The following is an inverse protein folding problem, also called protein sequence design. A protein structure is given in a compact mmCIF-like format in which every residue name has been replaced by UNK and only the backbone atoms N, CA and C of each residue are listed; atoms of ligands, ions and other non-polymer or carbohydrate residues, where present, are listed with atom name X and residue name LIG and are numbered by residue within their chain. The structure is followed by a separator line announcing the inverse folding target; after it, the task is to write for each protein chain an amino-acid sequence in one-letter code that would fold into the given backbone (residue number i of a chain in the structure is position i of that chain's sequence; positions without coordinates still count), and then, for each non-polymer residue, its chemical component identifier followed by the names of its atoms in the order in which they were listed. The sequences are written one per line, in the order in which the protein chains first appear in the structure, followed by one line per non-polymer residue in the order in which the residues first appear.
data_IF_346065164918
#
_entry.id   IF_346065164918
#
_cell.length_a   1.000
_cell.length_b   1.000
_cell.length_c   1.000
_cell.angle_alpha   90.00
_cell.angle_beta   90.00
_cell.angle_gamma   90.00
#
_symmetry.space_group_name_H-M   'P 1'
#
loop_
_entity.id
_entity.type
_entity.pdbx_description
1 polymer ?
#
# COMPACT_ATOMS: atom_id res chain seq x y z
N UNK A 1 -51.85 -23.22 15.60
CA UNK A 1 -51.00 -23.93 14.82
C UNK A 1 -49.52 -23.61 14.87
N UNK A 2 -48.62 -23.79 15.84
CA UNK A 2 -47.20 -23.29 15.94
C UNK A 2 -46.17 -24.40 15.97
N UNK A 3 -45.37 -24.65 14.90
CA UNK A 3 -44.15 -25.41 14.88
C UNK A 3 -42.77 -25.14 15.45
N UNK A 4 -43.01 -25.84 16.46
CA UNK A 4 -41.53 -25.75 16.85
C UNK A 4 -40.61 -26.70 16.44
N UNK A 5 -39.51 -26.11 16.05
CA UNK A 5 -38.48 -26.56 16.03
C UNK A 5 -37.29 -26.45 16.87
N UNK A 6 -37.12 -27.71 17.64
CA UNK A 6 -35.84 -28.02 18.57
C UNK A 6 -35.05 -28.37 17.99
N UNK A 7 -33.50 -27.64 18.22
CA UNK A 7 -32.46 -27.70 17.33
C UNK A 7 -31.38 -27.87 18.89
N UNK A 8 -30.56 -29.04 19.14
CA UNK A 8 -29.87 -30.17 20.08
C UNK A 8 -28.75 -29.10 19.19
N UNK A 9 -27.90 -28.27 19.77
CA UNK A 9 -26.54 -28.08 19.58
C UNK A 9 -25.51 -28.90 20.34
N UNK A 10 -25.00 -29.91 20.26
CA UNK A 10 -23.94 -31.07 21.20
C UNK A 10 -22.62 -30.33 21.16
N UNK A 11 -22.29 -30.01 22.48
CA UNK A 11 -21.12 -29.33 22.75
C UNK A 11 -19.84 -30.41 22.71
N UNK A 12 -18.99 -30.13 21.65
CA UNK A 12 -17.75 -31.22 22.37
C UNK A 12 -16.44 -30.27 22.92
N UNK A 13 -16.42 -31.16 24.11
CA UNK A 13 -15.37 -30.73 25.05
C UNK A 13 -13.91 -30.96 24.04
N UNK A 14 -13.03 -30.24 24.31
CA UNK A 14 -11.87 -30.14 23.63
C UNK A 14 -10.75 -30.48 25.11
N UNK A 15 -10.16 -31.52 25.83
CA UNK A 15 -9.45 -31.32 26.96
C UNK A 15 -7.66 -30.77 26.71
N UNK A 16 -7.50 -29.50 27.21
CA UNK A 16 -6.09 -29.34 27.38
C UNK A 16 -5.60 -30.33 28.37
N UNK A 17 -4.29 -30.81 27.76
CA UNK A 17 -3.13 -31.95 28.23
C UNK A 17 -1.89 -30.70 28.19
N UNK A 18 -1.51 -30.55 29.70
CA UNK A 18 -0.12 -29.67 29.80
C UNK A 18 1.09 -30.27 29.01
N UNK A 19 1.94 -29.70 28.66
CA UNK A 19 3.66 -30.07 28.66
C UNK A 19 3.88 -29.02 28.93
N UNK A 20 5.21 -29.18 29.81
CA UNK A 20 6.31 -28.15 30.31
C UNK A 20 7.53 -28.22 29.78
N UNK A 21 8.04 -27.18 29.20
CA UNK A 21 9.59 -27.33 29.21
C UNK A 21 10.12 -27.88 28.76
N UNK A 22 11.05 -27.69 27.65
CA UNK A 22 12.39 -27.75 27.56
C UNK A 22 13.17 -26.32 26.47
N UNK A 23 13.87 -25.80 27.09
CA UNK A 23 14.68 -24.52 26.28
C UNK A 23 16.00 -25.06 26.27
N UNK A 24 16.87 -25.45 24.76
CA UNK A 24 17.67 -25.48 24.69
C UNK A 24 18.72 -24.18 23.95
N UNK A 25 19.39 -24.12 24.54
CA UNK A 25 20.60 -23.17 23.39
C UNK A 25 20.99 -23.49 22.66
N UNK A 26 20.83 -23.35 21.23
CA UNK A 26 21.90 -23.74 20.13
C UNK A 26 22.21 -22.27 19.46
N UNK A 27 23.10 -21.73 19.80
CA UNK A 27 23.83 -20.66 18.86
C UNK A 27 24.04 -21.50 17.73
N UNK A 28 23.38 -20.69 16.24
CA UNK A 28 23.51 -21.58 14.80
C UNK A 28 24.74 -19.91 14.58
N UNK A 29 26.23 -20.72 14.23
CA UNK A 29 26.64 -19.77 12.81
C UNK A 29 26.29 -19.50 11.58
N UNK A 30 25.43 -18.70 11.64
CA UNK A 30 25.02 -18.11 10.33
C UNK A 30 25.89 -18.07 9.30
N UNK A 31 26.44 -19.39 8.26
CA UNK A 31 27.15 -19.19 6.75
C UNK A 31 25.87 -19.04 5.69
N UNK A 32 25.48 -17.93 5.61
CA UNK A 32 24.75 -18.07 4.26
C UNK A 32 25.09 -18.15 3.51
N UNK A 33 23.72 -19.19 2.74
CA UNK A 33 24.19 -19.69 1.11
C UNK A 33 24.20 -18.88 0.29
N UNK A 34 25.48 -18.38 0.13
CA UNK A 34 25.22 -17.38 -1.14
C UNK A 34 25.01 -18.47 -2.53
N UNK A 35 25.05 -19.45 -2.26
CA UNK A 35 24.39 -20.60 -3.61
C UNK A 35 22.85 -20.42 -4.00
N UNK A 36 22.31 -20.77 -2.94
CA UNK A 36 20.66 -20.52 -2.70
C UNK A 36 19.92 -18.47 -3.28
N UNK A 37 20.91 -17.83 -2.96
CA UNK A 37 20.82 -16.30 -3.69
C UNK A 37 20.89 -16.15 -5.08
N UNK A 38 21.82 -17.06 -5.47
CA UNK A 38 22.26 -17.10 -6.57
C UNK A 38 21.47 -18.20 -7.62
N UNK A 39 20.00 -18.75 -7.30
CA UNK A 39 19.61 -19.63 -8.18
C UNK A 39 18.41 -19.20 -7.72
N UNK A 40 18.45 -18.30 -6.85
CA UNK A 40 16.59 -17.51 -6.86
C UNK A 40 16.42 -16.21 -7.86
N UNK A 41 17.96 -15.60 -7.92
CA UNK A 41 18.23 -14.55 -9.30
C UNK A 41 17.95 -14.61 -10.55
N UNK A 42 18.34 -15.82 -10.73
CA UNK A 42 19.09 -16.82 -12.00
C UNK A 42 17.44 -16.73 -12.19
N UNK A 43 16.54 -17.32 -11.55
CA UNK A 43 15.23 -18.05 -11.69
C UNK A 43 14.25 -16.44 -12.27
N UNK A 44 14.51 -15.90 -11.16
CA UNK A 44 14.02 -14.29 -11.84
C UNK A 44 13.99 -13.72 -12.95
N UNK A 45 15.37 -13.75 -12.96
CA UNK A 45 15.44 -13.01 -14.33
C UNK A 45 15.08 -14.08 -15.72
N UNK A 46 14.96 -15.17 -15.83
CA UNK A 46 14.37 -16.10 -16.62
C UNK A 46 12.62 -15.55 -17.33
N UNK A 47 12.08 -15.68 -15.63
CA UNK A 47 10.54 -15.08 -15.60
C UNK A 47 10.55 -13.61 -16.15
N UNK A 48 11.20 -12.78 -15.79
CA UNK A 48 11.28 -11.76 -16.67
C UNK A 48 11.02 -11.76 -17.89
N UNK A 49 12.07 -12.42 -18.68
CA UNK A 49 12.54 -12.52 -19.55
C UNK A 49 11.37 -13.02 -20.52
N UNK A 50 10.60 -14.09 -19.73
CA UNK A 50 9.46 -14.87 -20.34
C UNK A 50 8.03 -13.90 -20.41
N UNK A 51 8.07 -12.76 -19.27
CA UNK A 51 6.75 -11.85 -19.42
C UNK A 51 7.12 -11.01 -20.69
N UNK A 52 8.13 -10.70 -20.88
CA UNK A 52 9.16 -9.33 -21.57
C UNK A 52 8.41 -9.75 -22.72
N UNK A 53 8.73 -10.81 -23.35
CA UNK A 53 8.69 -12.04 -24.71
C UNK A 53 7.22 -11.68 -25.10
N UNK A 54 6.22 -12.92 -24.18
CA UNK A 54 4.70 -12.70 -24.17
C UNK A 54 4.42 -11.22 -24.26
N UNK A 55 4.78 -10.46 -23.45
CA UNK A 55 3.71 -9.05 -23.80
C UNK A 55 4.23 -8.74 -24.90
N UNK A 56 5.65 -9.04 -25.32
CA UNK A 56 6.26 -8.30 -26.91
C UNK A 56 5.25 -8.92 -28.46
N UNK A 57 4.80 -9.99 -27.43
CA UNK A 57 4.31 -11.00 -28.57
C UNK A 57 2.11 -11.02 -28.51
N UNK A 58 1.96 -10.87 -27.87
CA UNK A 58 0.86 -10.53 -26.97
C UNK A 58 -0.20 -9.41 -27.02
N UNK A 59 0.41 -8.24 -26.74
CA UNK A 59 0.46 -7.11 -26.30
C UNK A 59 1.33 -6.00 -26.99
N UNK A 60 0.93 -6.20 -28.09
CA UNK A 60 2.42 -5.00 -29.35
C UNK A 60 1.45 -3.74 -28.83
N UNK A 61 0.11 -3.03 -28.90
CA UNK A 61 -0.28 -1.83 -28.58
C UNK A 61 0.25 -1.65 -27.39
N UNK A 62 1.22 -2.19 -26.15
CA UNK A 62 0.99 -1.43 -24.99
C UNK A 62 2.38 -0.50 -25.39
N UNK A 63 2.72 0.76 -24.25
CA UNK A 63 3.96 1.21 -24.30
C UNK A 63 4.92 0.78 -24.03
N UNK A 64 6.40 1.09 -24.60
CA UNK A 64 7.78 0.53 -24.26
C UNK A 64 8.77 1.60 -23.48
N UNK A 65 9.72 0.85 -22.92
CA UNK A 65 10.48 1.93 -21.94
C UNK A 65 9.97 1.84 -20.48
N UNK A 66 10.23 3.20 -19.85
CA UNK A 66 10.28 3.29 -18.73
C UNK A 66 8.39 3.00 -18.31
N UNK A 67 8.01 1.78 -17.48
CA UNK A 67 7.16 1.65 -17.15
C UNK A 67 6.22 1.17 -18.38
N UNK A 68 6.77 0.71 -19.38
CA UNK A 68 6.56 -0.05 -20.41
C UNK A 68 5.99 -1.59 -20.42
N UNK A 69 5.52 -2.35 -21.69
CA UNK A 69 5.78 -3.79 -21.27
C UNK A 69 7.41 -4.29 -21.13
N UNK A 70 8.25 -3.57 -21.96
CA UNK A 70 9.79 -3.94 -21.67
C UNK A 70 10.25 -3.42 -20.55
N UNK A 71 9.46 -2.82 -19.37
CA UNK A 71 9.99 -2.19 -18.00
C UNK A 71 10.75 -4.07 -17.55
N UNK A 72 11.87 -4.27 -17.05
CA UNK A 72 12.14 -5.15 -16.33
C UNK A 72 11.95 -5.55 -14.94
N UNK A 73 12.22 -3.92 -14.44
CA UNK A 73 12.22 -3.84 -12.59
C UNK A 73 10.36 -3.71 -12.77
N UNK A 74 9.67 -3.04 -13.41
CA UNK A 74 8.27 -3.25 -13.33
C UNK A 74 7.60 -4.70 -13.69
N UNK A 75 8.42 -5.28 -14.87
CA UNK A 75 7.42 -6.68 -14.62
C UNK A 75 8.31 -7.64 -13.60
N UNK A 76 9.60 -7.11 -12.96
CA UNK A 76 10.19 -7.76 -11.59
C UNK A 76 8.69 -7.77 -10.29
N UNK A 77 8.59 -6.53 -10.49
CA UNK A 77 7.46 -6.46 -9.25
C UNK A 77 6.50 -6.74 -9.27
N UNK A 78 5.62 -6.66 -10.66
CA UNK A 78 4.16 -7.63 -11.01
C UNK A 78 4.57 -9.37 -10.49
N UNK A 79 5.56 -9.54 -10.95
CA UNK A 79 6.12 -10.97 -10.39
C UNK A 79 5.63 -11.53 -9.20
N UNK A 80 6.45 -10.21 -8.79
CA UNK A 80 6.48 -10.61 -7.43
C UNK A 80 5.78 -10.29 -6.05
N UNK A 81 4.52 -9.60 -6.42
CA UNK A 81 2.94 -9.38 -6.51
C UNK A 81 2.18 -10.79 -6.62
N UNK A 82 2.77 -11.34 -7.82
CA UNK A 82 1.61 -12.38 -8.22
C UNK A 82 2.79 -13.82 -8.00
N UNK A 83 3.42 -13.50 -7.44
CA UNK A 83 4.54 -15.12 -6.41
C UNK A 83 4.88 -15.50 -7.60
N UNK A 84 5.36 -14.66 -8.22
CA UNK A 84 5.97 -15.34 -9.84
C UNK A 84 5.48 -16.22 -10.78
N UNK A 85 3.71 -16.47 -10.84
CA UNK A 85 2.95 -16.31 -11.87
C UNK A 85 3.11 -15.73 -12.74
N UNK A 86 3.53 -16.36 -14.24
CA UNK A 86 3.85 -15.52 -15.35
C UNK A 86 2.48 -14.99 -16.17
N UNK A 87 1.01 -15.68 -16.14
CA UNK A 87 0.03 -15.67 -16.48
C UNK A 87 -0.74 -14.19 -15.57
N UNK A 88 -0.75 -14.64 -14.59
CA UNK A 88 -1.56 -13.83 -13.19
C UNK A 88 -0.77 -12.33 -13.46
N UNK A 89 0.63 -12.07 -13.86
CA UNK A 89 1.64 -11.19 -13.72
C UNK A 89 1.34 -10.39 -14.85
N UNK A 90 1.15 -11.43 -16.30
CA UNK A 90 0.79 -10.83 -17.18
C UNK A 90 -0.60 -9.67 -17.45
N UNK A 91 -1.49 -10.55 -16.63
CA UNK A 91 -2.86 -9.65 -16.87
C UNK A 91 -3.20 -8.58 -15.97
N UNK A 92 -2.16 -8.96 -14.98
CA UNK A 92 -2.20 -7.52 -14.19
C UNK A 92 -1.15 -6.30 -13.81
N UNK A 93 -0.35 -6.45 -14.65
CA UNK A 93 0.44 -5.44 -15.41
C UNK A 93 -0.02 -4.85 -16.68
N UNK A 94 -0.54 -5.66 -17.44
CA UNK A 94 -1.11 -5.03 -18.32
C UNK A 94 -2.11 -4.01 -18.00
N UNK A 95 -3.21 -4.61 -17.14
CA UNK A 95 -4.68 -3.44 -16.84
C UNK A 95 -3.44 -2.39 -15.97
N UNK A 96 -2.41 -2.33 -15.81
CA UNK A 96 -1.54 -1.13 -14.47
C UNK A 96 -1.04 -0.53 -16.00
N UNK A 97 -0.11 -1.36 -17.04
CA UNK A 97 0.69 -0.12 -18.39
C UNK A 97 -0.63 0.58 -18.81
N UNK A 98 -1.67 -0.52 -19.33
CA UNK A 98 -3.15 0.91 -19.74
C UNK A 98 -3.84 1.55 -19.09
N UNK A 99 -4.01 1.47 -18.01
CA UNK A 99 -4.58 2.67 -16.93
C UNK A 99 -3.57 3.71 -16.78
N UNK A 100 -2.41 3.39 -16.82
CA UNK A 100 -1.36 4.65 -16.58
C UNK A 100 -1.54 5.63 -17.63
N UNK A 101 -0.98 4.55 -18.49
CA UNK A 101 -1.77 5.97 -20.25
C UNK A 101 -2.92 6.86 -20.22
N UNK A 102 -4.21 5.61 -19.64
CA UNK A 102 -5.12 6.27 -19.90
C UNK A 102 -5.51 7.63 -18.81
N UNK A 103 -4.76 7.79 -17.54
CA UNK A 103 -4.57 8.26 -16.48
C UNK A 103 -3.49 9.49 -16.71
N UNK A 104 -2.85 9.57 -17.74
CA UNK A 104 -1.82 10.12 -18.27
C UNK A 104 -0.57 10.68 -17.17
N UNK A 105 -0.28 9.35 -16.17
CA UNK A 105 0.62 9.46 -15.51
C UNK A 105 2.32 10.45 -15.88
N UNK A 106 2.57 10.11 -17.08
CA UNK A 106 3.50 10.47 -17.47
C UNK A 106 3.44 12.04 -17.41
N UNK A 107 2.32 12.15 -17.65
CA UNK A 107 2.26 13.67 -17.95
C UNK A 107 1.85 14.79 -16.36
N UNK A 108 1.82 14.12 -15.37
CA UNK A 108 1.50 14.56 -14.07
C UNK A 108 3.20 15.54 -13.54
N UNK A 109 2.62 16.70 -13.48
CA UNK A 109 3.66 17.81 -12.31
C UNK A 109 3.38 18.57 -11.87
N UNK A 110 3.93 19.22 -11.02
CA UNK A 110 3.84 20.06 -9.85
C UNK A 110 2.60 21.09 -9.99
N UNK A 111 2.57 21.88 -11.09
CA UNK A 111 2.11 22.79 -11.92
C UNK A 111 0.79 21.86 -12.15
N UNK A 112 0.75 20.72 -12.80
CA UNK A 112 -0.45 20.15 -12.84
C UNK A 112 -1.42 20.13 -11.89
N UNK A 113 -1.51 19.89 -10.59
CA UNK A 113 -2.07 19.51 -9.64
C UNK A 113 -1.64 20.91 -8.60
N UNK A 114 -1.45 21.75 -9.06
CA UNK A 114 -0.77 22.94 -8.00
C UNK A 114 -2.17 23.36 -7.29
N UNK A 115 -3.26 23.84 -7.89
CA UNK A 115 -4.34 23.62 -6.98
C UNK A 115 -5.38 23.01 -5.79
N UNK A 116 -4.60 21.59 -6.09
CA UNK A 116 -5.12 20.63 -5.49
C UNK A 116 -4.06 20.84 -4.24
N UNK A 117 -2.93 20.66 -4.40
CA UNK A 117 -1.40 20.30 -3.66
C UNK A 117 -1.46 21.49 -2.57
N UNK A 118 -1.95 22.75 -3.08
CA UNK A 118 -2.41 24.29 -2.21
C UNK A 118 -3.56 24.66 -0.86
N UNK A 119 -3.86 23.06 -1.07
CA UNK A 119 -4.62 22.75 0.33
C UNK A 119 -4.19 22.34 1.44
N UNK A 120 -3.30 21.88 1.21
CA UNK A 120 -2.02 21.08 2.06
C UNK A 120 -2.87 19.90 2.82
N UNK A 121 -3.67 19.01 1.97
CA UNK A 121 -4.01 18.04 2.33
C UNK A 121 -3.51 16.43 2.50
N UNK A 122 -2.26 16.59 1.74
CA UNK A 122 -1.24 15.86 1.55
C UNK A 122 -0.28 16.07 0.97
N UNK A 123 0.75 15.26 1.35
CA UNK A 123 2.31 15.75 1.15
C UNK A 123 3.50 14.48 0.99
N UNK A 124 4.78 14.45 -0.17
CA UNK A 124 5.61 13.27 0.45
C UNK A 124 6.51 14.37 1.46
N UNK A 125 6.62 13.42 2.93
CA UNK A 125 7.77 13.88 3.69
C UNK A 125 9.14 14.33 3.19
N UNK A 126 10.00 15.00 3.67
CA UNK A 126 11.28 15.41 3.04
C UNK A 126 12.23 14.05 3.47
N UNK A 127 12.18 13.23 4.80
CA UNK A 127 12.95 12.50 5.47
C UNK A 127 12.42 11.20 5.68
N UNK A 128 13.01 9.89 5.04
CA UNK A 128 12.35 8.76 5.57
C UNK A 128 12.11 8.53 7.39
N UNK A 129 11.12 7.78 7.09
CA UNK A 129 11.02 7.03 8.57
C UNK A 129 12.34 6.38 9.26
N UNK A 130 11.99 6.26 10.56
CA UNK A 130 13.38 5.17 10.99
C UNK A 130 13.49 4.16 10.69
N UNK A 131 13.01 3.30 9.47
CA UNK A 131 12.68 1.90 8.92
C UNK A 131 13.65 2.40 7.38
N UNK A 132 13.75 3.62 7.36
CA UNK A 132 13.96 3.90 5.57
C UNK A 132 12.87 3.96 4.53
N UNK A 133 11.59 3.89 5.00
CA UNK A 133 10.50 4.14 4.06
C UNK A 133 10.12 5.50 3.80
N UNK A 134 9.67 6.22 2.61
CA UNK A 134 9.44 7.28 2.54
C UNK A 134 8.19 7.43 2.69
N UNK A 135 7.33 8.46 3.39
CA UNK A 135 6.65 8.69 3.89
C UNK A 135 5.23 9.61 3.44
N UNK A 136 4.26 9.04 3.20
CA UNK A 136 3.07 9.98 2.51
C UNK A 136 2.36 10.25 3.94
N UNK A 137 2.25 11.57 4.05
CA UNK A 137 1.09 12.18 5.26
C UNK A 137 -0.12 13.21 4.42
N UNK A 138 -1.35 12.44 5.07
CA UNK A 138 -2.70 13.04 4.55
C UNK A 138 -3.34 13.90 5.86
N UNK A 139 -3.58 14.48 6.06
CA UNK A 139 -4.77 15.61 6.89
C UNK A 139 -5.76 14.95 5.89
N UNK A 140 -6.62 14.24 6.36
CA UNK A 140 -8.16 13.88 5.61
C UNK A 140 -9.01 15.17 6.26
N UNK A 141 -8.88 15.67 7.63
CA UNK A 141 -10.19 17.17 7.97
C UNK A 141 -10.21 18.26 6.18
N UNK A 142 -8.74 18.44 5.92
CA UNK A 142 -8.50 19.40 4.96
C UNK A 142 -9.50 18.89 3.93
N UNK A 143 -10.08 18.00 3.61
CA UNK A 143 -10.56 17.06 2.27
C UNK A 143 -12.24 17.98 2.59
N UNK A 144 -12.52 18.20 1.67
CA UNK A 144 -14.04 18.70 1.57
C UNK A 144 -14.32 17.66 0.34
N UNK A 145 -15.48 16.83 0.29
CA UNK A 145 -15.56 16.23 -1.01
C UNK A 145 -16.71 17.21 -2.25
N UNK A 146 -16.51 17.52 -3.42
CA UNK A 146 -16.65 18.51 -4.14
C UNK A 146 -16.52 19.44 -4.08
N UNK A 147 -16.09 20.14 -3.47
CA UNK A 147 -14.83 21.47 -3.32
C UNK A 147 -13.86 21.68 -4.33
N UNK A 148 -13.69 20.82 -4.70
CA UNK A 148 -12.71 20.77 -6.35
C UNK A 148 -13.00 19.82 -6.89
N UNK A 149 -12.77 19.27 -8.53
CA UNK A 149 -13.10 18.29 -9.11
C UNK A 149 -12.47 16.63 -8.61
N UNK A 150 -13.23 16.00 -8.62
CA UNK A 150 -12.84 14.66 -7.75
C UNK A 150 -11.29 14.34 -8.69
N UNK A 151 -11.50 14.73 -9.66
CA UNK A 151 -10.19 14.25 -10.71
C UNK A 151 -8.67 14.81 -10.19
N UNK A 152 -8.88 15.76 -9.26
CA UNK A 152 -7.59 16.94 -9.17
C UNK A 152 -7.17 15.60 -7.99
N UNK A 153 -8.45 14.98 -7.10
CA UNK A 153 -8.04 14.40 -5.62
C UNK A 153 -7.21 13.44 -6.11
N UNK A 154 -7.47 12.67 -7.34
CA UNK A 154 -6.63 11.34 -7.78
C UNK A 154 -5.63 11.65 -8.42
N UNK A 155 -5.36 13.11 -9.12
CA UNK A 155 -3.91 13.20 -9.71
C UNK A 155 -3.72 13.39 -8.36
N UNK A 156 -3.39 14.23 -7.58
CA UNK A 156 -2.88 14.68 -6.17
C UNK A 156 -2.14 13.08 -5.80
N UNK A 157 -2.77 12.15 -5.53
CA UNK A 157 -2.77 10.98 -4.75
C UNK A 157 -2.19 10.30 -5.83
N UNK A 158 -1.59 9.96 -7.32
CA UNK A 158 -0.40 9.19 -8.23
C UNK A 158 0.16 10.34 -8.12
N UNK A 159 -0.35 11.55 -8.44
CA UNK A 159 1.52 12.03 -8.10
C UNK A 159 2.18 12.31 -6.87
N UNK A 160 1.58 12.06 -5.70
CA UNK A 160 2.42 11.82 -4.50
C UNK A 160 2.49 10.69 -3.86
N UNK A 161 2.38 9.66 -4.86
CA UNK A 161 2.47 8.50 -4.45
C UNK A 161 4.05 7.53 -5.87
N UNK A 162 3.96 8.78 -7.07
CA UNK A 162 5.22 8.27 -7.89
C UNK A 162 6.20 9.27 -7.52
N UNK A 163 6.20 10.31 -7.06
CA UNK A 163 7.00 10.87 -6.08
C UNK A 163 7.96 10.40 -4.68
N UNK A 164 6.75 10.01 -4.34
CA UNK A 164 7.51 8.40 -2.89
C UNK A 164 8.07 7.69 -3.06
N UNK A 165 7.55 6.99 -4.47
CA UNK A 165 8.30 5.96 -5.01
C UNK A 165 9.64 6.08 -5.58
N UNK A 166 9.83 7.44 -5.88
CA UNK A 166 11.11 8.07 -6.84
C UNK A 166 12.18 8.10 -5.68
N UNK A 167 11.84 7.78 -4.02
CA UNK A 167 12.51 8.62 -3.39
C UNK A 167 13.21 7.04 -2.16
N UNK A 168 12.54 5.60 -2.78
CA UNK A 168 12.80 4.62 -2.40
C UNK A 168 14.30 4.25 -2.54
N UNK A 169 15.21 4.39 -1.32
CA UNK A 169 16.39 3.65 -1.03
C UNK A 169 16.47 2.41 -1.80
N UNK A 170 17.87 2.15 -2.44
CA UNK A 170 18.49 0.53 -2.78
C UNK A 170 17.71 -0.40 -1.82
N UNK A 171 17.28 -1.35 -2.18
CA UNK A 171 16.69 -2.68 -1.78
C UNK A 171 15.29 -2.30 -0.82
N UNK A 172 15.02 -0.92 -0.63
CA UNK A 172 13.53 -0.89 -0.21
C UNK A 172 11.95 -0.89 -1.41
N UNK A 173 11.46 -0.77 -1.13
CA UNK A 173 10.15 -1.35 -2.02
C UNK A 173 9.05 -0.88 -1.90
N UNK A 174 8.79 -0.24 -0.34
CA UNK A 174 7.32 -0.04 -0.15
C UNK A 174 7.27 1.13 1.10
N UNK A 175 6.72 1.88 1.06
CA UNK A 175 6.11 3.33 1.55
C UNK A 175 5.19 3.15 2.73
N UNK A 176 5.50 4.49 4.07
CA UNK A 176 4.54 4.37 4.61
C UNK A 176 3.33 5.65 4.55
N UNK A 177 1.96 5.24 4.53
CA UNK A 177 1.25 6.18 4.76
C UNK A 177 0.94 6.82 6.41
N UNK A 178 0.73 8.18 6.44
CA UNK A 178 0.11 8.58 7.38
C UNK A 178 -1.32 9.69 7.31
N UNK A 179 -2.15 9.01 7.89
CA UNK A 179 -3.18 9.90 8.14
C UNK A 179 -3.12 10.32 9.21
N UNK A 180 -3.63 11.46 9.35
CA UNK A 180 -3.75 12.62 10.58
C UNK A 180 -5.05 12.68 10.61
N UNK A 181 -6.13 11.78 11.56
CA UNK A 181 -7.32 11.60 11.53
C UNK A 181 -8.01 12.83 12.57
N UNK A 182 -7.06 13.90 13.41
CA UNK A 182 -7.20 15.31 13.90
C UNK A 182 -8.21 16.01 13.65
N UNK A 183 -9.54 16.14 13.57
CA UNK A 183 -10.02 17.55 13.36
C UNK A 183 -11.05 16.78 12.14
N UNK A 184 -10.90 15.27 11.87
CA UNK A 184 -12.09 14.92 11.22
C UNK A 184 -13.54 14.68 11.41
N UNK A 185 -14.03 15.33 10.96
CA UNK A 185 -15.66 14.64 10.30
C UNK A 185 -16.38 14.04 9.50
N UNK A 186 -17.53 13.91 9.58
CA UNK A 186 -18.58 13.61 8.96
C UNK A 186 -18.37 14.32 7.32
N UNK A 187 -17.90 15.31 7.29
CA UNK A 187 -18.14 16.39 6.41
C UNK A 187 -16.64 16.02 5.46
N UNK A 188 -16.08 15.53 5.67
CA UNK A 188 -14.75 14.75 5.13
C UNK A 188 -14.52 13.81 4.73
N UNK A 189 -15.64 12.58 4.77
CA UNK A 189 -15.84 11.18 4.30
C UNK A 189 -16.03 11.23 3.00
N UNK A 190 -15.11 10.70 1.91
CA UNK A 190 -15.43 10.56 0.75
C UNK A 190 -14.86 9.15 0.18
N UNK A 191 -16.42 8.18 0.17
CA UNK A 191 -16.14 7.08 -0.05
C UNK A 191 -15.96 6.95 -1.48
N UNK A 192 -16.14 7.66 -2.40
CA UNK A 192 -15.70 7.63 -4.50
C UNK A 192 -14.14 7.50 -3.80
N UNK A 193 -13.38 8.74 -3.50
CA UNK A 193 -12.02 9.06 -3.42
C UNK A 193 -11.59 7.83 -2.37
N UNK A 194 -12.11 6.82 -1.59
CA UNK A 194 -11.63 6.25 -0.85
C UNK A 194 -11.51 4.73 -1.66
N UNK A 195 -12.46 4.52 -2.59
CA UNK A 195 -12.80 3.70 -3.43
C UNK A 195 -11.75 3.65 -4.65
N UNK A 196 -11.19 4.44 -5.01
CA UNK A 196 -10.16 4.88 -6.07
C UNK A 196 -9.03 4.65 -5.08
N UNK A 197 -8.87 5.46 -4.47
CA UNK A 197 -7.29 4.69 -3.35
C UNK A 197 -7.21 3.64 -3.16
N UNK A 198 -7.85 2.29 -3.01
CA UNK A 198 -8.19 0.93 -2.86
C UNK A 198 -7.83 0.48 -4.56
N UNK A 199 -8.69 0.98 -5.50
CA UNK A 199 -8.31 0.25 -6.86
C UNK A 199 -6.63 0.74 -6.95
N UNK A 200 -6.14 2.01 -6.95
CA UNK A 200 -4.89 2.68 -7.42
C UNK A 200 -3.62 1.38 -6.61
N UNK A 201 -3.86 1.05 -5.18
CA UNK A 201 -3.16 -0.19 -4.10
C UNK A 201 -3.42 -1.18 -5.09
N UNK A 202 -4.81 -1.86 -4.97
CA UNK A 202 -4.77 -3.11 -5.94
C UNK A 202 -4.67 -3.87 -6.88
N UNK A 203 -4.36 -2.93 -8.10
CA UNK A 203 -4.78 -3.11 -9.49
C UNK A 203 -3.06 -2.52 -9.80
N UNK A 204 -2.89 -1.11 -9.77
CA UNK A 204 -1.76 -0.46 -10.01
C UNK A 204 -0.44 -0.39 -9.52
N UNK A 205 -0.57 -0.48 -8.25
CA UNK A 205 0.67 -0.12 -7.20
C UNK A 205 0.52 -1.34 -6.43
N UNK A 206 0.04 -2.37 -6.17
CA UNK A 206 0.33 -3.54 -5.93
C UNK A 206 1.92 -3.84 -4.77
N UNK A 207 1.50 -4.44 -3.53
CA UNK A 207 2.36 -4.41 -2.63
C UNK A 207 3.57 -3.27 -2.35
N UNK A 208 3.28 -2.37 -2.56
CA UNK A 208 4.27 -0.81 -2.48
C UNK A 208 3.61 -0.22 -1.09
N UNK A 209 2.79 -0.13 -0.35
CA UNK A 209 2.04 -0.13 1.21
C UNK A 209 3.20 -1.40 1.84
N UNK A 210 3.97 -0.76 3.00
CA UNK A 210 3.88 -1.55 4.10
C UNK A 210 2.97 -1.30 5.08
N UNK A 211 2.64 -0.46 5.51
CA UNK A 211 2.26 -0.26 6.87
C UNK A 211 1.12 1.37 6.61
N UNK A 212 0.33 1.76 6.90
CA UNK A 212 -0.75 2.87 7.52
C UNK A 212 -1.47 3.13 8.72
N UNK A 213 -1.09 3.97 9.23
CA UNK A 213 -0.87 4.42 10.75
C UNK A 213 -2.52 5.51 10.24
N UNK A 214 -3.48 5.13 11.05
CA UNK A 214 -4.80 6.02 11.57
C UNK A 214 -4.47 6.86 12.90
N UNK A 215 -4.07 8.18 12.58
CA UNK A 215 -3.79 9.10 13.74
C UNK A 215 -4.50 10.00 14.46
N UNK A 216 -4.58 9.20 15.94
CA UNK A 216 -5.44 10.37 16.76
C UNK A 216 -7.17 10.30 16.40
N UNK A 217 -7.40 8.77 15.54
CA UNK A 217 -8.46 8.95 15.09
C UNK A 217 -9.97 9.02 15.71
N UNK A 218 -10.58 9.94 15.63
CA UNK A 218 -11.98 10.45 16.34
C UNK A 218 -12.96 9.28 16.60
N UNK A 219 -13.87 9.37 17.38
CA UNK A 219 -14.76 8.12 17.71
C UNK A 219 -15.76 8.32 16.52
N UNK A 220 -15.99 9.26 15.47
CA UNK A 220 -16.86 9.24 14.58
C UNK A 220 -16.30 8.04 13.53
N UNK A 221 -14.94 8.45 13.51
CA UNK A 221 -14.56 7.38 12.04
C UNK A 221 -14.77 5.70 12.51
N UNK A 222 -14.94 5.88 13.84
CA UNK A 222 -15.36 4.00 13.84
C UNK A 222 -16.27 3.24 12.93
N UNK A 223 -17.62 4.12 13.02
CA UNK A 223 -18.55 3.69 12.04
C UNK A 223 -18.18 3.63 10.42
N UNK A 224 -17.22 4.62 10.06
CA UNK A 224 -16.68 4.70 8.78
C UNK A 224 -16.10 3.42 8.23
N UNK A 225 -14.74 3.70 9.42
CA UNK A 225 -13.84 2.48 9.71
C UNK A 225 -14.77 0.93 8.93
N UNK A 226 -15.46 0.67 9.70
CA UNK A 226 -16.50 -0.43 9.81
C UNK A 226 -17.08 -1.04 8.15
N UNK A 227 -17.61 0.19 7.70
CA UNK A 227 -18.26 0.22 6.38
C UNK A 227 -17.21 -0.06 5.33
N UNK A 228 -15.88 0.72 5.59
CA UNK A 228 -14.66 0.86 4.41
C UNK A 228 -14.24 -0.53 4.79
N UNK A 229 -13.62 -1.39 5.84
CA UNK A 229 -12.75 -2.37 6.06
C UNK A 229 -13.58 -3.27 4.95
N UNK A 230 -14.40 -3.90 4.60
CA UNK A 230 -14.98 -4.80 3.42
C UNK A 230 -14.13 -4.64 2.41
N UNK A 231 -14.43 -3.28 1.82
CA UNK A 231 -13.86 -2.88 0.28
C UNK A 231 -12.39 -3.00 0.55
N UNK A 232 -11.63 -2.51 1.63
CA UNK A 232 -9.65 -2.21 1.80
C UNK A 232 -9.44 -4.35 1.96
N UNK A 233 -10.21 -4.86 2.16
CA UNK A 233 -10.16 -6.47 2.16
C UNK A 233 -8.46 -6.80 2.76
N UNK A 234 -7.19 -7.32 1.96
CA UNK A 234 -6.24 -7.48 2.35
C UNK A 234 -5.43 -6.40 3.02
N UNK A 235 -5.67 -5.39 2.72
CA UNK A 235 -4.94 -4.21 3.00
C UNK A 235 -5.30 -3.74 4.75
N UNK A 236 -6.43 -4.11 5.12
CA UNK A 236 -7.04 -3.38 6.24
C UNK A 236 -5.80 -4.45 7.48
N UNK A 237 -5.17 -5.28 6.84
CA UNK A 237 -3.87 -5.66 7.80
C UNK A 237 -2.73 -4.89 7.87
N UNK A 238 -2.63 -3.66 6.87
CA UNK A 238 -1.39 -2.93 7.51
C UNK A 238 -1.85 -1.61 7.80
N UNK A 239 -3.14 -1.46 8.35
CA UNK A 239 -3.79 -0.30 8.85
C UNK A 239 -3.54 -0.54 10.81
N UNK A 240 -2.64 0.41 11.27
CA UNK A 240 -2.61 0.92 12.35
C UNK A 240 -3.38 2.07 13.11
N UNK A 241 -4.03 1.76 14.15
CA UNK A 241 -4.81 2.74 14.52
C UNK A 241 -3.55 3.26 15.98
N UNK A 242 -3.25 4.29 15.84
CA UNK A 242 -2.10 5.01 17.08
C UNK A 242 -2.37 6.49 17.13
N UNK A 243 -1.70 7.07 18.29
CA UNK A 243 -1.71 8.36 18.68
C UNK A 243 -0.18 9.39 18.10
N UNK A 244 -0.28 10.25 17.78
CA UNK A 244 0.77 11.36 17.64
C UNK A 244 2.02 10.67 18.61
N UNK A 245 1.75 10.50 19.97
CA UNK A 245 2.75 10.12 20.78
C UNK A 245 3.92 8.86 20.18
N UNK A 246 2.74 7.89 19.67
CA UNK A 246 3.30 6.91 19.04
C UNK A 246 3.94 6.82 17.68
N UNK A 247 3.36 8.13 16.52
CA UNK A 247 4.09 8.46 15.75
C UNK A 247 5.66 8.85 16.19
N UNK A 248 5.51 9.93 17.08
CA UNK A 248 6.88 10.67 17.61
C UNK A 248 8.22 9.42 17.83
N UNK A 249 7.26 8.88 18.55
CA UNK A 249 8.58 7.71 19.41
C UNK A 249 8.98 6.78 18.51
N UNK A 250 7.53 6.35 17.50
CA UNK A 250 8.37 4.58 16.91
C UNK A 250 8.40 5.11 15.21
N UNK A 251 8.63 6.11 14.64
CA UNK A 251 8.27 6.50 13.68
C UNK A 251 9.35 7.47 12.80
N UNK A 252 9.86 8.18 13.69
CA UNK A 252 10.77 9.39 13.68
C UNK A 252 11.40 9.98 14.86
N UNK A 253 12.98 10.28 14.40
CA UNK A 253 13.95 10.98 14.98
C UNK A 253 13.16 12.77 15.26
N UNK A 254 14.05 13.02 16.59
CA UNK A 254 13.57 14.34 16.68
C UNK A 254 13.41 15.49 15.39
N UNK A 255 14.82 15.64 14.87
CA UNK A 255 15.33 15.89 13.75
C UNK A 255 14.12 15.89 12.49
N UNK A 256 13.96 14.54 12.19
CA UNK A 256 12.87 14.20 11.40
C UNK A 256 11.52 13.93 11.23
N UNK A 257 11.07 14.47 12.66
CA UNK A 257 9.29 14.77 12.60
C UNK A 257 8.86 15.33 11.67
N UNK A 258 7.92 15.24 11.52
CA UNK A 258 6.89 15.99 10.06
C UNK A 258 6.26 16.98 11.58
N UNK A 259 5.69 18.44 11.00
CA UNK A 259 5.62 19.72 11.66
C UNK A 259 4.41 19.69 12.37
N UNK A 260 3.13 18.61 11.91
CA UNK A 260 2.28 18.68 12.41
C UNK A 260 2.07 17.82 13.42
N UNK A 261 3.33 16.38 13.63
CA UNK A 261 3.34 16.11 14.92
C UNK A 261 4.34 16.54 15.85
N UNK A 262 4.94 17.59 15.85
CA UNK A 262 5.83 18.16 16.86
C UNK A 262 4.94 19.12 18.18
N UNK A 263 3.82 19.59 17.72
CA UNK A 263 2.80 19.73 18.83
C UNK A 263 2.29 19.08 19.48
#
# INVERSE_FOLDING_TARGET
MSIRFSSTVVAASVNFKNSKNLYSNRSRNCRFSVRSCVSDSHNAHKLVLEVKERLAKDCTSLPIGKNGRDDEEMILWFLKDRRFSVDEAIGKLTKAIKWRHEFKVDELSEDSIKTVADTGKAYVHDFLDVKGRPVVIVAPAKHIPGLLDPKEDEKLCVFLLEKALSKLPAGQHKILGIFDLRGFGSQNADLKFLTFLFDVFYYYYPSRLDEVLFVDAPFIFQPIWQFTKPVVKSYASLVKFCSVETVRKEYFTEETLPSNFRS
#
